data_IF_733190136078
#
_entry.id   IF_733190136078
#
_cell.length_a   1.000
_cell.length_b   1.000
_cell.length_c   1.000
_cell.angle_alpha   90.00
_cell.angle_beta   90.00
_cell.angle_gamma   90.00
#
_symmetry.space_group_name_H-M   'P 1'
#
loop_
_entity.id
_entity.type
_entity.pdbx_description
1 polymer ?
#
# COMPACT_ATOMS: atom_id res chain seq x y z
N UNK A 1 -13.69 -14.80 1.37
CA UNK A 1 -12.32 -14.34 2.01
C UNK A 1 -11.13 -14.52 1.57
N UNK A 2 -10.43 -14.01 1.19
CA UNK A 2 -9.36 -13.84 0.89
C UNK A 2 -7.62 -13.47 1.25
N UNK A 3 -6.96 -14.45 1.53
CA UNK A 3 -5.46 -14.44 2.30
C UNK A 3 -4.69 -13.81 1.20
N UNK A 4 -4.16 -12.21 2.13
CA UNK A 4 -3.01 -11.57 1.01
C UNK A 4 -1.55 -11.97 1.78
N UNK A 5 -0.79 -12.85 1.49
CA UNK A 5 0.75 -12.62 1.91
C UNK A 5 1.82 -11.41 1.41
N UNK A 6 2.24 -10.67 1.95
CA UNK A 6 3.03 -9.17 2.15
C UNK A 6 4.06 -9.08 2.03
N UNK A 7 4.97 -9.22 1.29
CA UNK A 7 6.54 -8.88 1.92
C UNK A 7 6.39 -7.38 2.67
N UNK A 8 7.53 -7.00 3.43
CA UNK A 8 7.66 -5.76 4.13
C UNK A 8 7.32 -4.48 3.53
N UNK A 9 8.33 -4.68 2.44
CA UNK A 9 8.47 -3.48 1.22
C UNK A 9 6.72 -3.16 0.53
N UNK A 10 6.44 -4.49 0.71
CA UNK A 10 4.47 -4.19 0.24
C UNK A 10 3.67 -3.86 1.10
N UNK A 11 3.96 -4.04 2.34
CA UNK A 11 3.29 -3.61 3.54
C UNK A 11 3.44 -2.37 3.76
N UNK A 12 4.43 -1.66 3.91
CA UNK A 12 4.86 -0.24 4.23
C UNK A 12 3.94 0.46 2.59
N UNK A 13 3.92 0.32 1.79
CA UNK A 13 3.29 0.27 0.50
C UNK A 13 1.52 0.51 0.79
N UNK A 14 0.99 -0.68 1.14
CA UNK A 14 -0.39 -0.58 1.33
C UNK A 14 -0.34 0.09 2.58
N UNK A 15 0.19 -0.04 3.58
CA UNK A 15 -0.13 1.22 4.77
C UNK A 15 -0.10 3.27 4.13
N UNK A 16 0.94 3.76 3.53
CA UNK A 16 0.96 4.33 3.13
C UNK A 16 -0.30 4.72 1.88
N UNK A 17 -1.04 3.63 1.38
CA UNK A 17 -1.99 3.82 0.41
C UNK A 17 -3.44 3.61 1.73
N UNK A 18 -3.66 3.26 2.72
CA UNK A 18 -4.67 3.29 3.84
C UNK A 18 -4.09 4.64 4.26
N UNK A 19 -3.13 5.13 4.64
CA UNK A 19 -3.40 7.11 5.05
C UNK A 19 -3.71 7.73 4.33
N UNK A 20 -3.75 7.27 2.86
CA UNK A 20 -3.97 8.25 1.49
C UNK A 20 -5.35 8.25 1.80
N UNK A 21 -5.78 7.07 1.76
CA UNK A 21 -7.21 6.77 1.54
C UNK A 21 -8.07 7.17 2.68
N UNK A 22 -7.57 7.58 4.01
CA UNK A 22 -8.72 7.84 5.04
C UNK A 22 -8.32 9.47 4.97
N UNK A 23 -7.36 10.04 4.47
CA UNK A 23 -7.14 11.68 4.19
C UNK A 23 -7.86 12.39 3.42
N UNK A 24 -8.84 11.37 2.42
CA UNK A 24 -9.65 11.85 0.98
C UNK A 24 -10.90 12.91 2.04
N UNK A 25 -11.43 13.90 1.56
CA UNK A 25 -12.45 14.67 1.83
C UNK A 25 -13.64 13.82 1.57
N UNK A 26 -14.89 13.92 2.21
CA UNK A 26 -15.43 12.53 1.71
C UNK A 26 -15.77 11.42 2.10
N UNK A 27 -14.31 11.21 3.22
CA UNK A 27 -14.57 9.92 4.05
C UNK A 27 -14.15 9.82 5.65
N UNK A 28 -14.78 9.27 6.10
CA UNK A 28 -14.85 9.12 7.88
C UNK A 28 -16.48 9.58 8.65
N UNK A 29 -16.57 10.41 8.99
CA UNK A 29 -18.38 10.53 10.00
C UNK A 29 -19.00 11.56 9.28
N UNK A 30 -17.91 12.50 8.56
CA UNK A 30 -19.06 13.44 7.67
C UNK A 30 -19.32 12.64 6.09
N UNK A 31 -19.22 11.49 5.79
CA UNK A 31 -19.04 11.40 4.79
C UNK A 31 -20.85 10.56 3.90
N UNK A 32 -21.34 10.98 3.51
CA UNK A 32 -22.63 10.07 3.01
C UNK A 32 -22.78 9.01 3.27
N UNK A 33 -23.73 8.03 3.90
CA UNK A 33 -24.25 6.82 3.98
C UNK A 33 -23.19 5.87 3.09
N UNK A 34 -23.44 6.04 1.96
CA UNK A 34 -22.91 4.90 1.03
C UNK A 34 -21.96 5.40 0.61
N UNK A 35 -20.89 6.09 0.94
CA UNK A 35 -19.71 6.49 1.17
C UNK A 35 -18.99 5.46 2.34
N UNK A 36 -19.60 5.88 3.47
CA UNK A 36 -19.03 5.37 4.43
C UNK A 36 -18.58 3.92 4.50
N UNK A 37 -19.99 3.07 3.62
CA UNK A 37 -20.06 1.63 3.36
C UNK A 37 -19.03 1.31 2.54
N UNK A 38 -18.16 1.75 1.47
CA UNK A 38 -17.12 1.59 0.84
C UNK A 38 -15.95 1.73 1.68
N UNK A 39 -15.97 2.18 2.94
CA UNK A 39 -14.83 2.73 3.62
C UNK A 39 -14.54 1.54 4.97
N UNK A 40 -15.68 0.95 5.34
CA UNK A 40 -15.56 -0.27 6.80
C UNK A 40 -14.77 -1.47 6.07
N UNK A 41 -14.58 -1.60 5.02
CA UNK A 41 -13.61 -2.81 4.73
C UNK A 41 -11.85 -2.27 5.38
N UNK A 42 -11.88 -0.92 5.18
CA UNK A 42 -9.89 -0.62 4.78
C UNK A 42 -9.51 0.19 6.58
N UNK A 43 -9.99 0.72 7.30
CA UNK A 43 -9.58 0.82 8.61
C UNK A 43 -9.24 -0.16 9.57
N UNK A 44 -9.61 -1.22 9.64
CA UNK A 44 -9.86 -2.24 10.38
C UNK A 44 -8.14 -3.32 9.80
N UNK A 45 -7.86 -3.01 8.66
CA UNK A 45 -6.69 -3.61 7.91
C UNK A 45 -5.85 -2.61 7.99
N UNK A 46 -6.09 -1.37 8.44
CA UNK A 46 -4.68 -0.91 8.94
C UNK A 46 -4.16 -0.92 10.00
N UNK A 47 -5.02 -1.12 10.79
CA UNK A 47 -5.19 -1.61 12.07
C UNK A 47 -3.89 -2.73 12.85
N UNK A 48 -4.06 -3.84 11.89
CA UNK A 48 -3.71 -5.06 11.44
C UNK A 48 -2.24 -4.75 10.58
N UNK A 49 -2.49 -4.26 9.71
CA UNK A 49 -0.93 -3.94 9.01
C UNK A 49 -0.28 -3.59 10.08
N UNK A 50 -0.45 -2.04 10.91
CA UNK A 50 0.39 -1.72 12.10
C UNK A 50 1.27 -3.01 12.58
N UNK A 51 0.48 -3.48 13.72
CA UNK A 51 0.93 -4.35 14.66
C UNK A 51 1.81 -5.22 13.39
N UNK A 52 1.78 -5.19 12.06
CA UNK A 52 3.09 -6.56 11.17
C UNK A 52 4.05 -5.52 10.63
N UNK A 53 3.98 -4.26 11.17
CA UNK A 53 4.95 -3.55 10.04
C UNK A 53 6.27 -4.07 9.97
N UNK A 54 6.96 -4.39 11.26
CA UNK A 54 7.98 -4.76 11.72
C UNK A 54 8.64 -6.65 11.00
N UNK A 55 7.13 -7.25 10.18
CA UNK A 55 7.91 -8.16 10.18
C UNK A 55 7.98 -8.41 9.02
N UNK A 56 9.01 -9.22 8.42
CA UNK A 56 9.45 -9.51 7.08
C UNK A 56 8.24 -9.97 6.13
N UNK A 57 7.45 -10.76 6.86
CA UNK A 57 5.91 -11.16 6.24
C UNK A 57 4.90 -10.55 6.65
N UNK A 58 3.54 -10.45 6.63
CA UNK A 58 2.44 -9.78 6.75
C UNK A 58 1.30 -10.72 6.13
N UNK A 59 0.76 -10.99 6.85
CA UNK A 59 -0.16 -12.17 6.64
C UNK A 59 -1.77 -11.57 6.89
N UNK A 60 -3.08 -10.60 6.02
CA UNK A 60 -3.96 -10.42 6.23
C UNK A 60 -5.09 -11.36 5.54
N UNK A 61 -6.00 -11.41 6.47
CA UNK A 61 -7.47 -12.10 6.11
C UNK A 61 -8.39 -11.05 5.50
N UNK A 62 -8.79 -10.84 4.30
CA UNK A 62 -9.30 -9.48 3.16
C UNK A 62 -10.25 -10.33 3.21
N UNK A 63 -12.12 -9.21 3.08
CA UNK A 63 -12.71 -9.73 2.73
C UNK A 63 -13.21 -9.44 1.38
N UNK A 64 -14.20 -10.61 0.65
CA UNK A 64 -14.17 -10.24 -0.82
C UNK A 64 -14.80 -9.17 -1.19
N UNK A 65 -14.34 -8.77 -2.32
CA UNK A 65 -14.42 -7.08 -3.00
C UNK A 65 -13.47 -6.03 -2.30
N UNK A 66 -12.71 -6.24 -1.16
CA UNK A 66 -11.76 -5.22 -0.44
C UNK A 66 -10.36 -5.03 -1.59
N UNK A 67 -9.98 -5.83 -2.80
CA UNK A 67 -9.05 -5.95 -3.58
C UNK A 67 -8.87 -4.45 -4.13
N UNK A 68 -9.88 -4.18 -4.73
CA UNK A 68 -10.40 -3.01 -5.32
C UNK A 68 -9.95 -1.92 -5.20
N UNK A 69 -10.62 -2.11 -3.62
CA UNK A 69 -10.25 -0.61 -2.73
C UNK A 69 -8.81 -0.32 -2.20
N UNK A 70 -8.11 -1.71 -2.16
CA UNK A 70 -6.71 -1.76 -2.07
C UNK A 70 -5.99 -1.13 -3.32
N UNK A 71 -6.46 -1.42 -3.92
CA UNK A 71 -5.58 -1.16 -5.63
C UNK A 71 -6.13 0.48 -5.75
N UNK A 72 -7.30 0.72 -5.43
CA UNK A 72 -7.35 2.45 -5.73
C UNK A 72 -6.85 3.44 -4.22
N UNK A 73 -6.43 3.00 -3.19
CA UNK A 73 -5.77 2.80 -2.17
C UNK A 73 -4.11 3.43 -2.35
N UNK A 74 -3.61 2.43 -2.76
CA UNK A 74 -2.30 2.09 -3.58
C UNK A 74 -2.06 3.53 -4.53
N UNK A 75 -3.30 3.02 -5.44
CA UNK A 75 -2.91 4.37 -6.66
C UNK A 75 -3.10 5.97 -6.03
N UNK A 76 -3.41 6.13 -4.95
CA UNK A 76 -3.72 7.31 -4.23
C UNK A 76 -1.88 7.39 -3.44
N UNK A 77 -1.63 6.72 -2.70
CA UNK A 77 -0.08 6.62 -2.39
C UNK A 77 0.63 6.59 -3.26
N UNK A 78 0.86 6.09 -4.89
CA UNK A 78 1.47 6.67 -5.78
C UNK A 78 1.44 8.12 -6.32
N UNK A 79 0.45 8.29 -6.40
CA UNK A 79 -0.09 9.61 -6.51
C UNK A 79 1.17 10.56 -5.87
N UNK A 80 0.87 10.81 -4.05
CA UNK A 80 1.24 11.42 -3.33
C UNK A 80 2.51 10.94 -3.61
N UNK A 81 3.29 10.14 -3.68
CA UNK A 81 5.04 9.68 -3.51
C UNK A 81 5.30 10.50 -5.12
N UNK A 82 4.88 10.40 -6.26
CA UNK A 82 5.00 11.40 -6.89
C UNK A 82 5.22 12.97 -7.00
N UNK A 83 3.72 13.55 -6.14
CA UNK A 83 3.91 14.83 -5.74
C UNK A 83 4.87 15.21 -4.60
N UNK A 84 5.08 14.16 -3.84
CA UNK A 84 6.30 14.33 -2.81
C UNK A 84 7.39 14.61 -3.42
N UNK A 85 7.92 13.85 -4.23
CA UNK A 85 9.37 13.92 -5.16
C UNK A 85 9.26 14.96 -6.28
N UNK A 86 7.88 15.77 -6.31
CA UNK A 86 8.27 17.27 -7.11
C UNK A 86 7.67 18.41 -6.45
N UNK A 87 7.57 17.86 -4.81
CA UNK A 87 7.47 18.89 -3.66
C UNK A 87 8.39 19.09 -2.77
N UNK A 88 9.63 18.56 -3.24
CA UNK A 88 10.44 18.48 -1.80
C UNK A 88 10.41 17.76 -0.36
N UNK A 89 9.65 17.01 -0.67
CA UNK A 89 9.88 15.75 0.40
C UNK A 89 8.28 16.29 0.54
N UNK A 90 7.64 17.07 1.00
CA UNK A 90 6.25 17.33 1.34
C UNK A 90 4.85 16.69 0.51
N UNK A 91 4.13 16.70 1.10
CA UNK A 91 2.52 16.31 1.14
C UNK A 91 1.58 16.77 1.62
N UNK A 92 0.32 16.75 1.23
CA UNK A 92 -0.82 17.80 1.53
C UNK A 92 -1.48 16.42 2.71
N UNK A 93 -1.30 15.00 2.74
CA UNK A 93 -1.71 13.90 3.14
C UNK A 93 -1.18 14.20 4.62
N UNK A 94 -1.83 14.27 5.87
CA UNK A 94 -1.50 14.03 7.10
C UNK A 94 -0.67 12.92 7.44
N UNK A 95 0.25 13.21 7.72
CA UNK A 95 1.03 12.01 8.45
C UNK A 95 1.86 11.51 7.25
N UNK A 96 1.78 11.41 5.66
CA UNK A 96 2.20 10.75 5.02
C UNK A 96 3.17 10.52 4.96
N UNK A 97 4.39 12.06 4.39
CA UNK A 97 5.77 12.15 4.30
C UNK A 97 6.42 11.82 5.98
N UNK A 98 5.85 12.11 6.88
CA UNK A 98 6.72 11.45 8.26
C UNK A 98 6.61 9.84 7.77
N UNK A 99 5.55 9.31 7.57
CA UNK A 99 5.86 7.78 7.54
C UNK A 99 5.96 7.51 6.21
N UNK A 100 6.06 7.81 5.49
CA UNK A 100 6.67 7.76 3.82
C UNK A 100 8.87 7.54 4.21
N UNK A 101 9.08 8.70 5.10
CA UNK A 101 10.33 8.92 5.60
C UNK A 101 10.89 7.73 6.47
N UNK A 102 10.28 7.74 7.29
CA UNK A 102 10.02 6.34 7.97
C UNK A 102 10.59 5.10 7.99
N UNK A 103 9.52 4.48 6.36
CA UNK A 103 9.61 3.29 5.88
C UNK A 103 10.80 3.33 4.62
N UNK A 104 11.17 4.68 4.27
CA UNK A 104 12.42 4.67 3.28
C UNK A 104 12.86 6.06 3.37
N UNK A 105 13.92 5.79 3.93
CA UNK A 105 15.57 6.77 5.37
C UNK A 105 15.44 7.94 3.52
N UNK A 106 15.96 6.89 2.55
CA UNK A 106 16.72 7.12 1.61
C UNK A 106 15.55 8.93 0.88
N UNK A 107 14.17 8.52 1.23
CA UNK A 107 13.17 10.03 0.48
C UNK A 107 13.63 11.14 1.62
N UNK A 108 14.32 11.11 3.12
CA UNK A 108 14.22 11.82 3.66
C UNK A 108 16.30 12.70 3.17
N UNK A 109 16.70 11.96 2.92
CA UNK A 109 17.91 12.31 2.24
C UNK A 109 17.66 13.21 0.48
N UNK A 110 16.96 12.16 0.00
CA UNK A 110 17.09 12.25 -1.35
C UNK A 110 15.32 12.12 -1.96
N UNK A 111 14.58 13.63 -2.04
CA UNK A 111 13.10 13.27 -2.12
C UNK A 111 13.18 12.41 -3.66
N UNK A 112 13.63 13.01 -4.33
CA UNK A 112 13.56 12.17 -5.91
C UNK A 112 13.34 10.63 -5.37
N UNK A 113 13.97 9.97 -4.23
CA UNK A 113 14.08 8.73 -4.49
C UNK A 113 12.37 8.26 -4.02
N UNK A 114 11.55 9.25 -4.27
CA UNK A 114 10.21 8.45 -4.23
C UNK A 114 9.72 8.05 -5.17
N UNK A 115 10.60 8.45 -6.43
CA UNK A 115 10.02 7.81 -7.72
C UNK A 115 10.22 6.18 -7.60
N UNK A 116 11.57 5.78 -6.76
CA UNK A 116 12.11 4.54 -6.89
C UNK A 116 10.30 3.52 -6.14
N UNK A 117 10.45 4.07 -5.00
CA UNK A 117 8.77 3.74 -4.46
C UNK A 117 7.49 3.42 -4.96
N UNK A 118 7.93 4.23 -5.94
CA UNK A 118 6.55 4.38 -7.19
C UNK A 118 6.67 3.66 -7.93
N UNK A 119 7.65 3.33 -8.75
CA UNK A 119 7.45 1.64 -9.47
C UNK A 119 7.29 0.53 -8.68
N UNK A 120 7.62 0.17 -7.57
CA UNK A 120 7.55 -0.67 -6.69
C UNK A 120 5.98 -0.48 -6.47
N UNK A 121 5.26 0.69 -5.93
CA UNK A 121 4.17 0.42 -5.53
C UNK A 121 2.83 -0.03 -7.27
N UNK A 122 3.06 0.18 -8.33
CA UNK A 122 2.97 -0.04 -9.45
C UNK A 122 2.96 -1.20 -9.29
N UNK A 123 3.72 -1.89 -9.29
CA UNK A 123 4.02 -3.65 -9.50
C UNK A 123 3.39 -4.32 -8.57
N UNK A 124 2.94 -3.87 -7.40
CA UNK A 124 2.25 -4.39 -6.35
C UNK A 124 0.46 -4.06 -6.66
N UNK A 125 0.30 -2.93 -7.15
CA UNK A 125 -1.31 -2.72 -7.87
C UNK A 125 -1.44 -3.65 -8.70
N UNK A 126 -0.89 -3.84 -9.62
CA UNK A 126 -0.66 -5.05 -10.57
C UNK A 126 -0.68 -6.39 -10.37
N UNK A 127 -0.25 -7.18 -9.35
CA UNK A 127 -0.47 -7.74 -8.83
C UNK A 127 -2.61 -8.33 -7.89
N UNK A 128 -2.24 -7.04 -6.82
CA UNK A 128 -3.59 -6.72 -6.61
C UNK A 128 -4.85 -6.94 -7.31
N UNK A 129 -4.90 -6.34 -8.87
CA UNK A 129 -5.65 -6.25 -9.66
C UNK A 129 -5.63 -7.76 -10.35
N UNK A 130 -4.24 -8.47 -10.36
CA UNK A 130 -4.66 -9.52 -11.03
C UNK A 130 -5.72 -10.54 -9.98
N UNK A 131 -4.93 -10.73 -8.68
CA UNK A 131 -5.21 -11.45 -7.86
C UNK A 131 -7.28 -11.18 -7.69
N UNK A 132 -7.75 -9.75 -8.38
CA UNK A 132 -8.98 -9.58 -8.05
C UNK A 132 -9.67 -10.25 -9.27
N UNK A 133 -9.17 -10.42 -10.00
CA UNK A 133 -9.36 -10.83 -11.19
C UNK A 133 -9.58 -12.60 -11.69
N UNK A 134 -8.64 -12.87 -10.59
CA UNK A 134 -8.69 -14.59 -10.66
C UNK A 134 -10.00 -15.17 -10.07
N UNK A 135 -10.55 -16.35 -11.75
CA UNK A 135 -11.46 -17.14 -10.80
C UNK A 135 -10.87 -17.68 -9.50
N UNK A 136 -11.50 -18.25 -8.35
CA UNK A 136 -11.11 -18.92 -7.64
C UNK A 136 -10.36 -20.52 -7.72
N UNK A 137 -9.30 -20.31 -8.15
CA UNK A 137 -7.89 -21.46 -8.56
C UNK A 137 -7.44 -22.00 -7.29
N UNK A 138 -7.90 -23.29 -7.12
CA UNK A 138 -7.33 -24.25 -5.97
C UNK A 138 -5.51 -23.57 -5.66
N UNK A 139 -5.76 -23.79 -4.32
CA UNK A 139 -4.40 -23.39 -3.91
C UNK A 139 -3.32 -24.36 -3.86
N UNK A 140 -1.95 -23.78 -4.78
CA UNK A 140 -1.29 -24.30 -5.44
C UNK A 140 -0.47 -24.16 -7.00
N UNK A 141 0.61 -22.99 -6.52
CA UNK A 141 1.59 -22.79 -7.42
C UNK A 141 2.17 -21.78 -7.11
N UNK A 142 3.01 -21.73 -5.90
CA UNK A 142 4.23 -21.25 -5.89
C UNK A 142 5.11 -21.03 -6.45
N UNK A 143 4.83 -20.14 -7.59
CA UNK A 143 6.01 -18.90 -8.24
C UNK A 143 6.83 -18.43 -7.77
N UNK A 144 7.87 -18.79 -7.40
CA UNK A 144 9.08 -17.86 -6.62
C UNK A 144 9.19 -16.66 -7.43
N UNK A 145 9.01 -15.52 -7.22
CA UNK A 145 9.51 -14.26 -7.97
C UNK A 145 10.80 -14.40 -7.84
N UNK A 146 11.61 -14.40 -9.31
CA UNK A 146 13.04 -14.06 -8.92
C UNK A 146 13.48 -13.36 -8.06
N UNK A 147 14.08 -12.77 -7.79
CA UNK A 147 14.64 -11.48 -7.08
C UNK A 147 15.32 -10.71 -7.70
N UNK A 148 14.74 -9.87 -8.50
CA UNK A 148 14.99 -8.58 -8.98
C UNK A 148 16.13 -7.67 -8.82
N UNK A 149 16.75 -6.91 -9.55
CA UNK A 149 18.59 -6.86 -8.97
C UNK A 149 18.57 -5.73 -7.55
N UNK A 150 16.76 -5.03 -7.80
CA UNK A 150 16.90 -4.00 -6.56
C UNK A 150 16.63 -4.95 -4.99
N UNK A 151 15.90 -6.29 -5.02
CA UNK A 151 15.88 -6.74 -3.84
C UNK A 151 17.21 -7.24 -3.16
N UNK A 152 18.17 -7.49 -3.47
CA UNK A 152 19.67 -7.47 -3.36
C UNK A 152 19.93 -5.93 -2.51
N UNK A 153 19.63 -5.05 -2.72
CA UNK A 153 20.26 -3.50 -1.92
C UNK A 153 19.43 -3.77 -0.77
N UNK A 154 18.75 -4.46 -0.68
CA UNK A 154 17.73 -4.01 1.01
C UNK A 154 18.01 -5.00 1.39
N UNK A 155 19.42 -6.16 1.63
CA UNK A 155 19.30 -6.92 2.73
C UNK A 155 20.77 -6.74 3.31
N UNK A 156 21.55 -5.23 3.10
CA UNK A 156 22.45 -4.70 4.28
C UNK A 156 22.08 -4.25 5.17
#
# INVERSE_FOLDING_TARGET
>A
MLQLRLRQADAHLLYLGLLHAEAQPGRGLAARPAERRREQPLAPLRALLEGGLDRAVVELDVPDGTLPLLGEALAGAINELKQMAMADGRSMVPGFAATARRFYPQIAEEPAAALDVVGHGVMLRRRLDAAARAPEAPPGGAGEPRPGRWSRLWRR
#
